data_IF_517147436879
#
_entry.id   IF_517147436879
#
_cell.length_a   1.000
_cell.length_b   1.000
_cell.length_c   1.000
_cell.angle_alpha   90.00
_cell.angle_beta   90.00
_cell.angle_gamma   90.00
#
_symmetry.space_group_name_H-M   'P 1'
#
loop_
_entity.id
_entity.type
_entity.pdbx_description
1 polymer ?
#
# COMPACT_ATOMS: atom_id res chain seq x y z
N UNK A 1 -29.64 69.41 6.39
CA UNK A 1 -29.25 68.38 6.19
C UNK A 1 -27.91 68.13 7.62
N UNK A 2 -28.53 68.19 8.85
CA UNK A 2 -27.60 67.81 10.00
C UNK A 2 -28.14 66.66 10.35
N UNK A 3 -26.98 66.07 10.96
CA UNK A 3 -27.32 64.88 12.17
C UNK A 3 -25.75 64.44 12.40
N UNK A 4 -25.70 64.85 13.65
CA UNK A 4 -24.37 64.07 14.53
C UNK A 4 -25.00 64.09 16.53
N UNK A 5 -26.19 62.93 16.36
CA UNK A 5 -26.18 62.76 17.89
C UNK A 5 -25.52 62.30 18.72
N UNK A 6 -25.78 62.94 19.94
CA UNK A 6 -24.60 62.32 21.26
C UNK A 6 -25.74 61.39 22.11
N UNK A 7 -26.01 60.30 22.14
CA UNK A 7 -26.46 59.71 23.47
C UNK A 7 -25.56 59.97 24.67
N UNK A 8 -26.87 60.27 25.64
CA UNK A 8 -27.07 60.24 26.87
C UNK A 8 -27.97 58.81 27.33
N UNK A 9 -27.64 57.93 28.43
CA UNK A 9 -28.50 57.29 29.20
C UNK A 9 -27.29 56.95 30.58
N UNK A 10 -27.63 57.37 31.81
CA UNK A 10 -27.40 57.07 33.01
C UNK A 10 -28.61 55.91 33.60
N UNK A 11 -28.45 55.31 34.56
CA UNK A 11 -28.95 54.60 36.01
C UNK A 11 -29.20 53.19 35.73
N UNK A 12 -29.45 52.21 36.69
CA UNK A 12 -29.47 52.91 38.23
C UNK A 12 -29.28 51.12 39.07
N UNK A 13 -28.81 51.30 40.19
CA UNK A 13 -28.64 50.10 40.86
C UNK A 13 -30.17 49.54 41.16
N UNK A 14 -30.40 48.06 41.62
CA UNK A 14 -31.22 47.67 43.02
C UNK A 14 -31.14 46.05 42.75
N UNK A 15 -30.40 45.49 43.78
CA UNK A 15 -30.62 45.03 45.30
C UNK A 15 -31.95 44.16 45.10
N UNK A 16 -31.60 42.97 45.24
CA UNK A 16 -32.41 41.98 46.54
C UNK A 16 -31.76 40.48 46.40
N UNK A 17 -31.55 40.41 47.67
CA UNK A 17 -31.11 38.78 47.95
C UNK A 17 -32.19 38.33 48.73
N UNK A 18 -31.84 36.99 48.56
CA UNK A 18 -32.27 35.73 49.60
C UNK A 18 -31.94 34.17 49.67
N UNK A 19 -31.03 33.41 49.65
CA UNK A 19 -31.32 32.43 50.60
C UNK A 19 -32.93 31.46 50.61
N UNK A 20 -32.22 30.14 50.94
CA UNK A 20 -32.15 28.90 51.68
C UNK A 20 -32.34 28.03 50.91
N UNK A 21 -31.49 26.76 50.86
CA UNK A 21 -31.82 25.55 51.66
C UNK A 21 -31.30 24.41 51.18
N UNK A 22 -30.53 23.41 51.73
CA UNK A 22 -29.62 21.87 51.38
C UNK A 22 -30.69 21.05 51.60
N UNK A 23 -30.86 20.17 50.94
CA UNK A 23 -30.65 18.38 52.05
C UNK A 23 -30.24 17.26 51.50
N UNK A 24 -29.44 16.77 51.82
CA UNK A 24 -28.18 15.72 51.59
C UNK A 24 -28.93 13.94 51.25
N UNK A 25 -27.90 13.34 50.72
CA UNK A 25 -27.80 11.90 49.99
C UNK A 25 -28.61 11.19 50.76
N UNK A 26 -29.16 9.30 50.87
CA UNK A 26 -27.60 8.36 49.98
C UNK A 26 -27.87 7.57 49.37
N UNK A 27 -27.09 6.62 48.90
CA UNK A 27 -26.64 5.16 48.74
C UNK A 27 -27.92 4.07 48.30
N UNK A 28 -27.71 3.27 47.60
CA UNK A 28 -27.60 1.35 47.44
C UNK A 28 -27.54 0.70 46.45
N UNK A 29 -25.92 0.11 47.37
CA UNK A 29 -25.54 -0.76 46.49
C UNK A 29 -26.19 -2.15 47.17
N UNK A 30 -26.21 -3.02 46.15
CA UNK A 30 -26.79 -4.59 45.94
C UNK A 30 -25.72 -5.47 45.09
N UNK A 31 -25.15 -6.05 45.89
CA UNK A 31 -24.41 -7.00 45.21
C UNK A 31 -24.66 -8.79 45.47
N UNK A 32 -24.16 -9.75 44.28
CA UNK A 32 -24.33 -11.22 44.27
C UNK A 32 -24.97 -11.88 44.97
N UNK A 33 -25.31 -12.70 43.49
CA UNK A 33 -25.63 -14.29 43.72
C UNK A 33 -25.44 -15.35 42.10
N UNK A 34 -24.14 -16.14 42.01
CA UNK A 34 -24.22 -17.51 41.78
C UNK A 34 -25.24 -17.97 41.94
N UNK A 35 -25.20 -19.45 40.82
CA UNK A 35 -24.47 -20.07 39.84
C UNK A 35 -25.22 -20.90 38.79
N UNK A 36 -24.68 -21.32 37.81
CA UNK A 36 -24.78 -22.88 36.94
C UNK A 36 -23.76 -23.05 36.24
N UNK A 37 -23.13 -23.26 35.69
CA UNK A 37 -22.86 -24.74 35.65
C UNK A 37 -23.15 -24.87 33.74
N UNK A 38 -23.00 -25.29 32.97
CA UNK A 38 -22.32 -26.58 32.50
C UNK A 38 -22.14 -26.74 31.63
N UNK A 39 -20.81 -27.54 31.01
CA UNK A 39 -20.14 -27.78 29.60
C UNK A 39 -19.61 -27.25 28.56
N UNK A 40 -17.76 -27.10 28.96
CA UNK A 40 -17.28 -27.09 27.72
C UNK A 40 -17.52 -28.25 26.85
N UNK A 41 -18.25 -28.59 25.81
CA UNK A 41 -17.96 -29.52 25.25
C UNK A 41 -16.56 -29.22 23.89
N UNK A 42 -15.87 -29.59 24.00
CA UNK A 42 -14.07 -30.23 23.46
C UNK A 42 -14.92 -30.57 21.98
N UNK A 43 -15.34 -29.90 20.93
CA UNK A 43 -15.60 -30.95 19.55
C UNK A 43 -13.93 -30.48 18.91
N UNK A 44 -13.29 -31.39 18.75
CA UNK A 44 -12.51 -31.97 17.80
C UNK A 44 -11.84 -30.82 17.06
N UNK A 45 -10.16 -30.70 16.45
CA UNK A 45 -9.62 -29.97 15.56
C UNK A 45 -10.06 -31.16 14.42
N UNK A 46 -10.93 -31.13 13.25
CA UNK A 46 -10.83 -31.61 12.00
C UNK A 46 -9.22 -31.37 11.49
N UNK A 47 -8.47 -32.03 11.17
CA UNK A 47 -7.42 -32.82 10.99
C UNK A 47 -7.28 -32.33 9.32
N UNK A 48 -6.40 -31.07 8.53
CA UNK A 48 -5.68 -31.08 7.41
C UNK A 48 -4.70 -31.44 7.20
N UNK A 49 -4.66 -33.09 6.95
CA UNK A 49 -3.59 -33.30 6.31
C UNK A 49 -3.37 -33.04 4.97
N UNK A 50 -2.17 -32.29 4.91
CA UNK A 50 -1.76 -31.89 3.39
C UNK A 50 -0.23 -32.39 3.54
N UNK A 51 -0.25 -33.28 2.79
CA UNK A 51 0.91 -34.29 2.19
C UNK A 51 2.74 -33.84 2.56
N UNK A 52 3.04 -34.56 3.60
CA UNK A 52 4.63 -34.73 3.78
C UNK A 52 5.26 -35.87 2.54
N UNK A 53 6.03 -35.19 1.91
CA UNK A 53 7.31 -35.97 1.82
C UNK A 53 7.24 -36.70 0.30
N UNK A 54 7.41 -36.23 -1.12
CA UNK A 54 7.83 -37.62 -2.21
C UNK A 54 9.70 -37.70 -1.46
N UNK A 55 9.78 -38.80 -1.11
CA UNK A 55 11.43 -38.92 -0.83
C UNK A 55 12.02 -39.21 -2.00
N UNK A 56 12.98 -38.05 -2.30
CA UNK A 56 14.12 -38.78 -3.54
C UNK A 56 15.08 -38.55 -2.90
N UNK A 57 15.62 -40.03 -3.09
CA UNK A 57 16.84 -40.20 -2.19
C UNK A 57 17.94 -39.29 -2.69
N UNK A 58 18.69 -38.76 -1.69
CA UNK A 58 20.61 -37.81 -2.29
C UNK A 58 21.47 -39.36 -1.60
N UNK A 59 21.76 -39.93 -2.57
CA UNK A 59 23.26 -40.87 -2.47
C UNK A 59 24.23 -39.53 -2.58
N UNK A 60 24.70 -39.39 -1.64
CA UNK A 60 26.52 -38.60 -1.53
C UNK A 60 27.28 -39.05 -0.61
N UNK A 61 28.19 -39.04 -1.65
CA UNK A 61 29.56 -39.93 -1.32
C UNK A 61 30.70 -39.74 -2.10
N UNK A 62 31.37 -38.32 -2.13
CA UNK A 62 32.33 -37.78 -2.09
C UNK A 62 34.02 -38.44 -2.33
N UNK A 63 35.31 -38.48 -2.64
CA UNK A 63 35.67 -37.06 -3.47
C UNK A 63 36.51 -38.10 -4.86
N UNK A 64 37.21 -37.02 -5.87
CA UNK A 64 39.17 -37.14 -5.85
C UNK A 64 39.35 -37.49 -7.26
N UNK A 65 39.29 -36.93 -8.05
CA UNK A 65 40.61 -36.74 -8.42
C UNK A 65 40.63 -35.58 -9.75
N UNK A 66 42.10 -35.22 -9.75
CA UNK A 66 42.28 -33.97 -10.75
C UNK A 66 42.12 -34.27 -12.21
N UNK A 67 41.84 -32.92 -12.76
CA UNK A 67 41.86 -32.63 -13.99
C UNK A 67 41.82 -31.47 -14.82
N UNK A 68 42.55 -30.54 -14.73
CA UNK A 68 42.64 -29.05 -15.80
C UNK A 68 42.21 -29.58 -17.12
N UNK A 69 41.49 -28.85 -17.80
CA UNK A 69 41.05 -28.66 -18.95
C UNK A 69 40.16 -27.37 -19.02
N UNK A 70 41.23 -26.18 -19.34
CA UNK A 70 40.39 -25.08 -19.67
C UNK A 70 40.07 -25.34 -21.17
N UNK A 71 38.83 -24.52 -21.32
CA UNK A 71 38.23 -24.59 -22.74
C UNK A 71 38.04 -22.83 -23.00
N UNK A 72 38.41 -22.72 -24.23
CA UNK A 72 38.67 -21.18 -24.53
C UNK A 72 37.08 -20.50 -25.10
N UNK A 73 37.54 -18.60 -24.69
CA UNK A 73 36.12 -18.04 -25.45
C UNK A 73 36.86 -18.10 -26.83
N UNK A 74 35.87 -18.00 -27.91
CA UNK A 74 36.01 -17.56 -29.34
C UNK A 74 36.16 -16.12 -29.18
N UNK A 75 37.24 -15.47 -29.68
CA UNK A 75 37.14 -14.01 -30.30
C UNK A 75 37.19 -13.72 -31.54
N UNK A 76 36.37 -12.94 -32.52
CA UNK A 76 36.28 -12.62 -33.52
C UNK A 76 37.74 -13.17 -34.88
N UNK A 77 36.70 -13.45 -35.61
CA UNK A 77 36.94 -13.42 -37.07
C UNK A 77 36.85 -12.27 -37.80
N UNK A 78 38.14 -11.67 -38.62
CA UNK A 78 37.91 -10.85 -39.72
C UNK A 78 37.67 -10.85 -40.67
N UNK A 79 37.77 -9.96 -41.50
CA UNK A 79 37.07 -9.81 -43.09
C UNK A 79 38.00 -10.06 -43.89
N UNK A 80 37.81 -11.00 -44.80
CA UNK A 80 38.99 -10.84 -46.07
C UNK A 80 38.71 -10.77 -47.58
N UNK A 81 38.24 -9.98 -48.46
CA UNK A 81 38.29 -9.44 -49.40
C UNK A 81 38.01 -10.64 -51.10
N UNK A 82 37.42 -10.06 -51.54
CA UNK A 82 37.46 -10.10 -53.07
C UNK A 82 36.72 -11.07 -53.73
N UNK A 83 35.93 -11.26 -54.77
CA UNK A 83 35.85 -11.29 -56.26
C UNK A 83 35.43 -11.17 -56.75
N UNK A 84 35.15 -10.48 -58.29
CA UNK A 84 35.18 -10.38 -59.55
C UNK A 84 33.64 -9.71 -59.94
N UNK A 85 34.08 -8.39 -60.26
CA UNK A 85 32.86 -7.58 -61.23
C UNK A 85 32.36 -8.37 -62.61
N UNK A 86 31.24 -8.70 -62.69
CA UNK A 86 30.79 -9.22 -64.58
C UNK A 86 29.60 -8.48 -64.64
N UNK A 87 30.02 -7.34 -65.40
CA UNK A 87 29.24 -7.09 -66.26
C UNK A 87 28.24 -7.76 -66.87
N UNK A 88 26.91 -7.47 -67.02
CA UNK A 88 26.25 -7.98 -68.52
C UNK A 88 24.55 -7.66 -68.35
N UNK A 89 24.89 -5.84 -69.30
CA UNK A 89 23.09 -5.33 -69.60
C UNK A 89 21.50 -5.79 -69.78
N UNK A 90 21.40 -4.89 -69.28
CA UNK A 90 19.67 -4.92 -69.57
C UNK A 90 18.69 -5.89 -69.83
N UNK A 91 17.73 -5.98 -68.99
CA UNK A 91 15.95 -5.90 -68.92
C UNK A 91 15.48 -5.37 -67.66
N UNK A 92 14.82 -4.46 -68.46
CA UNK A 92 13.55 -3.38 -67.41
C UNK A 92 12.57 -4.56 -66.60
N UNK A 93 12.63 -5.11 -65.01
CA UNK A 93 11.80 -5.57 -64.82
C UNK A 93 11.32 -4.44 -63.36
N UNK A 94 10.42 -3.50 -63.72
CA UNK A 94 10.01 -2.86 -62.14
C UNK A 94 9.10 -3.93 -61.63
N UNK A 95 9.78 -4.45 -60.64
CA UNK A 95 8.83 -5.52 -60.41
C UNK A 95 8.33 -4.86 -59.21
N UNK A 96 7.15 -4.43 -58.75
CA UNK A 96 6.61 -3.75 -58.05
C UNK A 96 7.24 -4.27 -56.47
N UNK A 97 8.00 -3.31 -55.69
CA UNK A 97 7.94 -3.62 -54.66
C UNK A 97 6.87 -4.17 -53.73
N UNK A 98 6.91 -5.79 -53.47
CA UNK A 98 5.92 -6.21 -53.26
C UNK A 98 6.22 -6.23 -51.49
N UNK A 99 5.34 -5.04 -50.77
CA UNK A 99 5.27 -4.81 -49.51
C UNK A 99 5.27 -6.28 -48.80
N UNK A 100 6.12 -6.80 -48.33
CA UNK A 100 5.94 -7.90 -47.20
C UNK A 100 5.12 -7.60 -46.22
N UNK A 101 4.02 -8.09 -46.07
CA UNK A 101 2.65 -7.13 -44.73
C UNK A 101 3.85 -8.11 -43.76
N UNK A 102 4.29 -7.09 -42.60
CA UNK A 102 5.21 -7.28 -41.47
C UNK A 102 4.69 -8.36 -41.25
N UNK A 103 5.92 -9.29 -40.67
CA UNK A 103 5.84 -10.45 -40.22
C UNK A 103 5.54 -10.74 -38.71
N UNK A 104 4.06 -11.36 -38.35
CA UNK A 104 3.42 -10.90 -36.99
C UNK A 104 4.10 -12.15 -35.96
N UNK A 105 5.44 -11.11 -35.48
CA UNK A 105 5.40 -12.61 -34.39
C UNK A 105 4.57 -12.76 -33.41
N UNK A 106 3.73 -13.74 -33.11
CA UNK A 106 3.16 -14.42 -32.22
C UNK A 106 4.12 -14.63 -31.00
N UNK A 107 3.68 -13.83 -29.63
CA UNK A 107 4.11 -14.45 -28.35
C UNK A 107 3.71 -15.41 -27.81
N UNK A 108 4.42 -16.11 -26.74
CA UNK A 108 3.53 -16.99 -25.94
C UNK A 108 2.81 -16.45 -25.45
N UNK A 109 1.84 -16.97 -25.11
CA UNK A 109 0.33 -16.98 -24.56
C UNK A 109 0.60 -16.60 -23.00
N UNK A 110 1.60 -17.39 -22.13
CA UNK A 110 2.09 -16.70 -21.20
C UNK A 110 2.32 -14.97 -21.28
N UNK A 111 2.91 -14.73 -21.76
CA UNK A 111 3.04 -12.99 -22.42
C UNK A 111 2.11 -12.18 -22.50
N UNK A 112 1.91 -13.08 -23.47
CA UNK A 112 0.40 -12.18 -23.90
C UNK A 112 -0.61 -12.34 -22.44
N UNK A 113 -0.38 -13.06 -22.22
CA UNK A 113 -1.73 -12.84 -20.61
C UNK A 113 -1.03 -12.09 -19.64
N UNK A 114 0.37 -11.94 -19.83
CA UNK A 114 1.20 -11.33 -18.81
C UNK A 114 1.00 -9.57 -19.04
N UNK A 115 0.88 -9.21 -20.60
CA UNK A 115 1.09 -8.05 -20.63
C UNK A 115 -0.73 -7.49 -21.05
N UNK A 116 -1.55 -8.54 -21.04
CA UNK A 116 -3.46 -8.30 -20.87
C UNK A 116 -3.29 -7.48 -19.64
N UNK A 117 -2.72 -8.18 -18.12
CA UNK A 117 -2.95 -8.11 -16.82
C UNK A 117 -2.21 -6.89 -16.53
N UNK A 118 -1.08 -6.39 -17.26
CA UNK A 118 -0.26 -5.01 -17.11
C UNK A 118 -1.20 -3.95 -17.93
N UNK A 119 -2.00 -4.40 -18.59
CA UNK A 119 -2.52 -3.26 -19.74
C UNK A 119 -3.73 -2.79 -18.69
N UNK A 120 -4.53 -4.23 -18.13
CA UNK A 120 -5.63 -3.83 -17.21
C UNK A 120 -5.13 -3.16 -16.31
N UNK A 121 -4.03 -3.06 -15.26
CA UNK A 121 -3.82 -2.74 -13.76
C UNK A 121 -3.31 -1.27 -14.16
N UNK A 122 -2.80 -0.93 -15.33
CA UNK A 122 -2.76 0.43 -15.57
C UNK A 122 -4.24 1.18 -15.86
N UNK A 123 -5.20 0.73 -16.67
CA UNK A 123 -6.16 1.23 -16.58
C UNK A 123 -6.97 1.89 -15.70
N UNK A 124 -6.87 0.70 -14.55
CA UNK A 124 -7.47 0.85 -13.67
C UNK A 124 -7.01 1.82 -12.69
N UNK A 125 -5.58 1.89 -12.36
CA UNK A 125 -4.77 3.26 -11.92
C UNK A 125 -5.67 4.37 -12.71
N UNK A 126 -5.32 4.47 -13.84
CA UNK A 126 -5.70 5.43 -14.80
C UNK A 126 -7.09 5.98 -14.25
N UNK A 127 -8.08 5.42 -14.40
CA UNK A 127 -9.77 5.55 -13.68
C UNK A 127 -9.43 6.52 -12.31
N UNK A 128 -9.06 5.78 -11.65
CA UNK A 128 -8.79 6.39 -10.22
C UNK A 128 -8.64 7.36 -10.21
N UNK A 129 -7.14 7.63 -10.76
CA UNK A 129 -5.86 8.88 -10.42
C UNK A 129 -7.28 10.18 -11.49
N UNK A 130 -7.89 9.66 -11.92
CA UNK A 130 -8.76 10.69 -13.00
C UNK A 130 -9.51 11.80 -11.89
N UNK A 131 -10.26 10.32 -11.51
CA UNK A 131 -11.49 10.72 -10.16
C UNK A 131 -10.64 11.75 -8.86
N UNK A 132 -9.76 11.28 -8.55
CA UNK A 132 -8.90 11.57 -7.64
C UNK A 132 -7.09 11.94 -7.78
N UNK A 133 -7.23 13.29 -6.75
CA UNK A 133 -5.79 13.50 -6.82
C UNK A 133 -5.08 12.66 -5.72
N UNK A 134 -3.82 12.00 -5.79
CA UNK A 134 -3.54 10.86 -5.15
C UNK A 134 -1.95 11.49 -4.51
N UNK A 135 -1.70 12.06 -3.18
CA UNK A 135 -0.09 12.68 -3.49
C UNK A 135 0.77 11.19 -3.25
N UNK A 136 1.85 11.34 -3.55
CA UNK A 136 2.62 10.25 -3.25
C UNK A 136 3.47 10.29 -1.82
N UNK A 137 2.83 8.75 -1.50
CA UNK A 137 3.06 8.61 -0.09
C UNK A 137 4.69 7.25 -0.14
N UNK A 138 4.99 7.92 0.67
CA UNK A 138 7.04 7.29 0.71
C UNK A 138 6.96 7.10 2.24
N UNK A 139 7.86 5.51 2.51
CA UNK A 139 7.97 5.43 3.74
C UNK A 139 8.50 6.48 4.83
N UNK A 140 8.40 6.92 5.92
CA UNK A 140 8.91 8.10 6.70
C UNK A 140 7.99 9.16 6.35
N UNK A 141 7.29 9.18 5.69
CA UNK A 141 6.14 10.28 5.88
C UNK A 141 5.17 10.16 6.52
N UNK A 142 4.96 11.23 7.42
CA UNK A 142 3.61 11.62 8.65
C UNK A 142 2.19 11.60 7.81
N UNK A 143 1.17 11.01 7.87
CA UNK A 143 -0.17 11.35 7.02
C UNK A 143 -1.14 11.44 8.26
N UNK A 144 -2.04 12.20 7.33
CA UNK A 144 -3.15 12.77 8.09
C UNK A 144 -4.33 11.77 7.15
N UNK A 145 -5.14 11.48 7.21
CA UNK A 145 -6.16 10.60 6.34
C UNK A 145 -8.07 10.50 6.53
N UNK A 146 -8.64 10.84 5.66
CA UNK A 146 -10.19 10.93 6.64
C UNK A 146 -10.32 9.62 5.90
N UNK A 147 -11.74 8.68 6.52
CA UNK A 147 -11.55 7.46 6.41
C UNK A 147 -13.49 7.20 6.15
N UNK A 148 -13.87 6.48 5.38
CA UNK A 148 -15.19 6.37 5.47
C UNK A 148 -15.42 5.13 5.90
N UNK A 149 -15.78 4.79 6.81
CA UNK A 149 -15.90 3.90 7.54
C UNK A 149 -17.69 2.78 7.21
N UNK A 150 -18.23 1.83 6.82
CA UNK A 150 -19.25 1.65 6.21
C UNK A 150 -20.35 1.34 7.10
N UNK A 151 -19.59 1.03 8.10
CA UNK A 151 -20.36 0.98 9.68
C UNK A 151 -21.06 2.20 10.29
N UNK A 152 -19.85 3.03 9.91
CA UNK A 152 -20.34 4.77 10.46
C UNK A 152 -20.43 5.46 9.49
N UNK A 153 -21.29 5.96 8.94
CA UNK A 153 -21.95 6.31 7.53
C UNK A 153 -21.99 7.56 8.14
N UNK A 154 -22.64 8.23 9.47
CA UNK A 154 -22.54 9.52 9.89
C UNK A 154 -21.30 10.25 9.85
N UNK A 155 -20.07 9.90 10.41
CA UNK A 155 -18.83 10.63 10.76
C UNK A 155 -17.82 9.74 9.50
N UNK A 156 -16.94 10.16 9.05
CA UNK A 156 -15.21 10.50 8.49
C UNK A 156 -14.36 10.25 9.79
N UNK A 157 -13.42 9.19 9.77
CA UNK A 157 -12.75 8.46 10.59
C UNK A 157 -11.35 8.93 10.39
N UNK A 158 -10.72 10.43 10.97
CA UNK A 158 -9.81 10.63 10.86
C UNK A 158 -8.62 9.73 11.39
N UNK A 159 -7.57 9.37 10.95
CA UNK A 159 -6.39 8.45 11.16
C UNK A 159 -5.37 9.24 10.80
N UNK A 160 -4.17 9.69 11.93
CA UNK A 160 -2.88 10.26 11.78
C UNK A 160 -1.28 9.03 12.30
N UNK A 161 -0.81 9.21 11.81
CA UNK A 161 0.16 8.29 11.73
C UNK A 161 1.29 8.17 10.52
N UNK A 162 2.22 7.49 10.95
CA UNK A 162 3.58 7.45 9.95
C UNK A 162 3.32 6.19 9.42
N UNK A 163 3.87 6.54 7.98
CA UNK A 163 3.83 5.23 6.90
C UNK A 163 5.07 4.36 6.94
N UNK A 164 5.01 3.35 7.81
CA UNK A 164 6.38 2.09 8.03
C UNK A 164 6.92 1.62 6.47
N UNK A 165 5.75 1.15 5.60
CA UNK A 165 6.25 0.63 4.10
C UNK A 165 5.09 1.14 2.84
N UNK A 166 5.44 0.64 1.84
CA UNK A 166 4.79 0.72 0.90
C UNK A 166 5.06 -0.56 -0.19
N UNK A 167 3.93 -0.85 -0.39
CA UNK A 167 4.22 -2.20 -1.59
C UNK A 167 3.18 -1.58 -2.60
N UNK A 168 3.84 -1.69 -3.92
CA UNK A 168 3.57 -1.26 -5.63
C UNK A 168 2.87 -2.76 -6.11
N UNK A 169 1.74 -2.53 -6.59
CA UNK A 169 1.29 -4.00 -7.08
C UNK A 169 0.15 -3.39 -8.15
N UNK A 170 0.09 -2.09 -8.43
CA UNK A 170 -1.13 -1.99 -9.15
C UNK A 170 -2.18 -0.69 -8.45
N UNK A 171 -3.07 -1.52 -8.91
CA UNK A 171 -4.19 -1.53 -8.18
C UNK A 171 -4.54 -1.76 -6.72
N UNK A 172 -3.68 -2.89 -6.24
CA UNK A 172 -3.11 -3.22 -4.87
C UNK A 172 -2.35 -2.76 -4.68
N UNK A 173 -1.86 -1.35 -4.92
CA UNK A 173 -0.72 -0.70 -4.12
C UNK A 173 -1.05 -0.53 -2.78
N UNK A 174 -0.61 -0.92 -1.37
CA UNK A 174 -1.05 -0.77 -0.17
C UNK A 174 0.28 0.16 0.53
N UNK A 175 -0.13 0.73 1.42
CA UNK A 175 0.66 1.48 2.61
C UNK A 175 0.29 0.76 4.13
N UNK A 176 1.43 0.54 5.00
CA UNK A 176 1.20 0.47 6.02
C UNK A 176 1.36 1.68 7.08
N UNK A 177 0.14 1.55 7.51
CA UNK A 177 0.21 3.49 8.82
C UNK A 177 0.45 2.37 10.10
N UNK A 178 1.43 3.24 11.05
CA UNK A 178 1.60 3.42 12.55
C UNK A 178 0.82 4.33 13.01
N UNK A 179 0.49 4.15 14.43
CA UNK A 179 0.49 5.14 14.92
C UNK A 179 0.05 4.37 16.54
N UNK A 180 0.26 5.50 18.08
CA UNK A 180 -0.10 4.75 18.83
C UNK A 180 -1.08 5.02 19.40
N UNK A 181 -2.16 4.04 19.70
CA UNK A 181 -3.77 4.71 20.21
C UNK A 181 -3.61 4.26 21.44
N UNK A 182 -3.87 5.25 22.67
CA UNK A 182 -4.58 4.17 24.23
C UNK A 182 -2.68 3.96 24.77
N UNK A 183 -1.98 4.08 24.38
CA UNK A 183 -0.68 3.60 24.65
C UNK A 183 -0.23 2.41 23.94
N UNK A 184 -0.90 1.67 22.98
CA UNK A 184 -1.06 0.33 22.05
C UNK A 184 -0.46 0.98 21.14
N UNK A 185 0.70 0.00 20.45
CA UNK A 185 0.66 0.33 19.19
C UNK A 185 0.17 -0.71 17.46
N UNK A 186 -0.94 0.44 17.28
CA UNK A 186 -1.67 0.05 16.17
C UNK A 186 -1.23 0.13 14.89
N UNK A 187 -0.64 -1.07 13.84
CA UNK A 187 -1.14 -0.97 12.72
C UNK A 187 -1.76 -1.37 12.03
N UNK A 188 -2.34 -0.31 10.63
CA UNK A 188 -3.53 -0.81 9.98
C UNK A 188 -2.93 -0.63 8.13
N UNK A 189 -3.21 -1.35 7.77
CA UNK A 189 -2.84 -1.62 6.03
C UNK A 189 -4.18 -1.09 5.16
N UNK A 190 -3.56 0.11 4.76
CA UNK A 190 -4.46 0.92 3.49
C UNK A 190 -4.18 0.44 1.83
N UNK A 191 -5.32 0.36 1.31
CA UNK A 191 -5.13 0.52 -0.30
C UNK A 191 -4.75 2.25 -0.46
N UNK A 192 -4.11 2.22 -1.13
CA UNK A 192 -3.99 3.76 -1.87
C UNK A 192 -5.12 4.34 -2.66
N UNK A 193 -5.78 3.27 -3.91
CA UNK A 193 -6.60 3.09 -4.54
C UNK A 193 -8.18 3.32 -4.21
N UNK A 194 -8.18 2.96 -2.83
CA UNK A 194 -9.57 2.41 -2.51
C UNK A 194 -10.38 3.95 -2.52
N UNK A 195 -11.85 3.67 -2.70
CA UNK A 195 -12.83 4.95 -2.96
C UNK A 195 -13.25 5.13 -1.53
N UNK A 196 -12.77 4.18 -0.53
CA UNK A 196 -13.21 4.85 1.18
C UNK A 196 -12.20 6.02 1.79
N UNK A 197 -11.40 6.13 1.16
CA UNK A 197 -10.47 7.20 1.59
C UNK A 197 -10.50 8.23 0.69
N UNK A 198 -11.48 9.51 1.36
CA UNK A 198 -11.54 10.61 0.71
C UNK A 198 -10.54 11.75 0.64
N UNK A 199 -9.73 11.66 1.97
CA UNK A 199 -8.58 12.64 1.77
C UNK A 199 -7.41 12.06 2.22
N UNK A 200 -6.15 12.12 1.82
CA UNK A 200 -4.94 11.98 2.10
C UNK A 200 -4.38 13.45 2.42
N UNK A 201 -3.92 13.36 3.49
CA UNK A 201 -2.51 14.80 3.68
C UNK A 201 -1.48 14.16 4.33
N UNK A 202 -0.29 14.88 3.69
CA UNK A 202 1.61 14.68 4.24
C UNK A 202 1.40 15.83 4.93
N UNK A 203 1.89 15.78 6.38
CA UNK A 203 1.93 16.28 7.34
C UNK A 203 3.37 17.05 7.22
N UNK A 204 4.08 15.55 7.19
CA UNK A 204 5.23 15.81 7.65
C UNK A 204 6.32 14.58 6.91
N UNK A 205 7.82 14.73 6.45
CA UNK A 205 8.52 14.17 5.94
C UNK A 205 9.83 13.98 6.20
N UNK A 206 9.77 12.70 6.79
CA UNK A 206 11.08 12.46 7.66
C UNK A 206 12.13 11.79 6.82
N UNK A 207 13.89 12.48 6.71
CA UNK A 207 14.45 11.41 6.29
C UNK A 207 14.74 9.86 6.77
N UNK A 208 14.58 8.64 6.30
CA UNK A 208 14.67 7.49 6.27
C UNK A 208 15.56 6.85 5.59
N UNK A 209 16.51 6.17 6.14
CA UNK A 209 17.27 4.92 5.35
C UNK A 209 17.24 4.06 4.69
N UNK A 210 16.18 3.28 5.61
CA UNK A 210 14.99 1.94 5.20
C UNK A 210 14.14 2.26 4.31
N UNK A 211 14.06 1.33 3.51
CA UNK A 211 12.30 1.09 2.74
C UNK A 211 11.42 0.61 3.61
N UNK A 212 11.74 0.25 4.54
CA UNK A 212 10.76 -0.39 5.24
C UNK A 212 10.80 -0.30 6.64
N UNK A 213 10.16 0.47 7.78
CA UNK A 213 10.56 1.00 9.19
C UNK A 213 10.17 0.05 10.20
N UNK A 214 10.42 -1.21 9.91
CA UNK A 214 9.85 -2.46 10.71
C UNK A 214 10.40 -2.75 12.14
N UNK A 215 11.57 -1.33 12.22
CA UNK A 215 12.75 -1.46 13.59
C UNK A 215 11.42 -0.41 14.26
N UNK A 216 10.19 0.31 13.96
CA UNK A 216 9.42 1.22 14.27
C UNK A 216 8.83 0.26 15.61
N UNK A 217 8.41 -0.99 15.44
CA UNK A 217 8.25 -1.85 16.28
C UNK A 217 8.21 -1.67 17.61
N UNK A 218 10.18 -2.15 17.61
CA UNK A 218 10.92 -2.16 18.92
C UNK A 218 11.16 -0.73 19.60
N UNK A 219 10.51 0.21 19.23
CA UNK A 219 11.25 1.36 19.32
C UNK A 219 9.78 2.42 20.18
N UNK A 220 10.15 2.29 21.36
CA UNK A 220 9.03 3.06 21.66
C UNK A 220 9.09 4.81 21.55
N UNK A 221 8.25 5.43 20.29
CA UNK A 221 8.00 6.90 20.46
C UNK A 221 9.15 7.35 19.24
N UNK A 222 9.18 6.81 17.69
CA UNK A 222 10.00 7.27 17.09
C UNK A 222 9.78 9.01 16.39
N UNK A 223 8.83 9.53 16.93
CA UNK A 223 8.01 10.17 16.60
C UNK A 223 7.48 11.44 17.89
N UNK A 224 8.84 12.09 18.59
CA UNK A 224 8.59 13.36 19.22
C UNK A 224 9.31 14.22 17.97
N UNK A 225 8.39 15.66 18.00
CA UNK A 225 8.95 16.60 17.17
C UNK A 225 10.59 17.23 17.75
#
# INVERSE_FOLDING_TARGET
>A
MQSLLRNVCQAGSRLAAARLLEFAAPVATQQMATQSSLAIQYLRPYGFSCPIGSQIIPCGGVPAASGFCARALPVRGFSAVGNAEVASDDEVSSSPAVAHPPRIKFKRLDKTARHIMNILNKEAVEKVRSEREIPDVQPGCIIQMRLQVPENKRRESTLKGIVIGRRNAGINTTFRLRRLVAGIGVESVFPLYSPNIKEIKILDRKKVRRAKLYYLRDRMNALKK
#
